data_IF_221141143707
#
_entry.id   IF_221141143707
#
_cell.length_a   1.000
_cell.length_b   1.000
_cell.length_c   1.000
_cell.angle_alpha   90.00
_cell.angle_beta   90.00
_cell.angle_gamma   90.00
#
_symmetry.space_group_name_H-M   'P 1'
#
loop_
_entity.id
_entity.type
_entity.pdbx_description
1 polymer ?
#
# COMPACT_ATOMS: atom_id res chain seq x y z
N UNK A 1 -18.90 -68.94 25.86
CA UNK A 1 -19.08 -67.49 26.45
C UNK A 1 -17.59 -67.22 26.08
N UNK A 2 -17.35 -66.49 24.65
CA UNK A 2 -16.35 -65.78 24.07
C UNK A 2 -16.14 -64.18 24.39
N UNK A 3 -14.96 -63.79 24.83
CA UNK A 3 -15.08 -62.91 25.69
C UNK A 3 -14.10 -62.08 24.34
N UNK A 4 -15.16 -60.84 24.01
CA UNK A 4 -14.66 -60.09 22.63
C UNK A 4 -13.47 -59.64 23.21
N UNK A 5 -11.91 -59.45 23.05
CA UNK A 5 -11.23 -58.70 22.95
C UNK A 5 -11.45 -57.57 22.52
N UNK A 6 -11.54 -56.45 23.05
CA UNK A 6 -11.77 -55.35 22.28
C UNK A 6 -10.64 -54.73 21.94
N UNK A 7 -10.37 -54.50 20.56
CA UNK A 7 -9.09 -54.25 20.10
C UNK A 7 -8.81 -52.85 20.33
N UNK A 8 -8.04 -52.05 21.42
CA UNK A 8 -8.04 -50.90 22.24
C UNK A 8 -6.72 -49.99 21.15
N UNK A 9 -6.12 -50.96 20.23
CA UNK A 9 -5.17 -50.53 19.18
C UNK A 9 -5.44 -49.45 18.46
N UNK A 10 -6.60 -50.06 17.82
CA UNK A 10 -7.59 -49.20 16.60
C UNK A 10 -7.86 -47.87 16.87
N UNK A 11 -8.44 -47.79 18.42
CA UNK A 11 -8.91 -46.66 18.90
C UNK A 11 -8.03 -45.50 18.92
N UNK A 12 -6.90 -46.06 19.70
CA UNK A 12 -5.72 -45.13 20.01
C UNK A 12 -5.23 -44.70 18.71
N UNK A 13 -4.49 -45.79 18.08
CA UNK A 13 -4.84 -44.97 15.95
C UNK A 13 -5.05 -44.00 15.83
N UNK A 14 -7.11 -43.72 15.58
CA UNK A 14 -7.70 -43.04 15.32
C UNK A 14 -7.76 -41.61 16.11
N UNK A 15 -7.65 -41.86 17.39
CA UNK A 15 -7.29 -40.13 17.96
C UNK A 15 -5.93 -39.58 18.00
N UNK A 16 -5.00 -40.70 17.92
CA UNK A 16 -3.72 -39.77 17.52
C UNK A 16 -3.65 -39.06 16.32
N UNK A 17 -4.66 -39.87 15.14
CA UNK A 17 -4.44 -39.10 13.44
C UNK A 17 -5.29 -37.89 13.82
N UNK A 18 -6.27 -38.30 14.73
CA UNK A 18 -7.68 -36.69 14.39
C UNK A 18 -6.56 -35.59 15.08
N UNK A 19 -5.72 -36.08 16.43
CA UNK A 19 -4.76 -34.69 17.01
C UNK A 19 -3.53 -34.22 15.72
N UNK A 20 -3.14 -35.33 15.08
CA UNK A 20 -2.21 -34.93 14.51
C UNK A 20 -2.72 -33.67 13.35
N UNK A 21 -3.53 -34.39 12.54
CA UNK A 21 -4.58 -33.59 11.91
C UNK A 21 -5.25 -31.79 12.48
N UNK A 22 -5.15 -32.00 13.50
CA UNK A 22 -5.61 -30.54 14.13
C UNK A 22 -4.30 -29.97 14.25
N UNK A 23 -2.98 -30.32 14.58
CA UNK A 23 -1.87 -30.20 14.75
C UNK A 23 -1.44 -29.43 13.23
N UNK A 24 -1.51 -30.00 12.19
CA UNK A 24 -1.26 -29.91 10.85
C UNK A 24 -2.05 -28.62 10.33
N UNK A 25 -3.62 -28.53 10.53
CA UNK A 25 -4.52 -27.49 10.15
C UNK A 25 -4.00 -25.78 11.33
N UNK A 26 -3.57 -26.28 12.15
CA UNK A 26 -2.80 -25.18 13.06
C UNK A 26 -1.37 -24.56 12.59
N UNK A 27 -0.79 -25.60 12.05
CA UNK A 27 0.54 -24.82 11.64
C UNK A 27 0.40 -23.96 10.62
N UNK A 28 -0.62 -24.82 9.58
CA UNK A 28 -0.96 -24.12 7.90
C UNK A 28 -1.73 -22.99 8.46
N UNK A 29 -2.45 -22.53 9.39
CA UNK A 29 -2.87 -20.96 9.20
C UNK A 29 -1.65 -20.63 10.24
N UNK A 30 -0.63 -20.80 11.39
CA UNK A 30 0.58 -19.91 11.31
C UNK A 30 1.08 -19.84 10.15
N UNK A 31 1.73 -19.98 9.17
CA UNK A 31 2.02 -19.78 7.98
C UNK A 31 1.24 -19.43 6.92
N UNK A 32 -0.04 -18.86 6.94
CA UNK A 32 -0.88 -18.26 6.25
C UNK A 32 -0.77 -16.92 6.93
N UNK A 33 -0.65 -16.73 8.11
CA UNK A 33 -1.00 -15.29 8.78
C UNK A 33 0.72 -14.99 8.68
N UNK A 34 1.27 -15.93 8.77
CA UNK A 34 2.82 -15.13 8.73
C UNK A 34 3.36 -14.59 7.08
N UNK A 35 2.64 -15.32 6.18
CA UNK A 35 3.06 -15.38 4.52
C UNK A 35 1.72 -14.07 4.71
N UNK A 36 0.56 -13.81 4.62
CA UNK A 36 -0.28 -12.85 4.83
C UNK A 36 0.35 -11.74 5.07
N UNK A 37 1.67 -11.55 6.52
CA UNK A 37 2.27 -10.57 7.67
C UNK A 37 3.43 -10.31 6.71
N UNK A 38 4.22 -11.10 6.06
CA UNK A 38 5.35 -10.69 5.21
C UNK A 38 4.91 -10.21 3.54
N UNK A 39 3.48 -10.70 3.36
CA UNK A 39 2.72 -9.95 1.79
C UNK A 39 1.89 -8.81 2.49
N UNK A 40 1.53 -8.61 3.90
CA UNK A 40 0.76 -6.91 4.30
C UNK A 40 2.22 -6.44 4.18
N UNK A 41 3.18 -6.53 4.81
CA UNK A 41 4.67 -5.86 4.69
C UNK A 41 5.03 -5.37 2.75
N UNK A 42 4.77 -6.18 2.56
CA UNK A 42 5.28 -6.38 1.15
C UNK A 42 3.84 -5.14 0.05
N UNK A 43 2.81 -5.60 0.46
CA UNK A 43 1.59 -5.15 0.05
C UNK A 43 1.32 -3.85 0.42
N UNK A 44 2.44 -3.44 1.21
CA UNK A 44 2.06 -1.53 1.60
C UNK A 44 2.19 -0.81 -0.17
N UNK A 45 1.64 -1.79 -1.23
CA UNK A 45 1.28 -1.89 -2.68
C UNK A 45 -0.09 -1.76 -2.79
N UNK A 46 -0.74 -2.17 -1.82
CA UNK A 46 -2.37 -0.67 -2.28
C UNK A 46 -2.41 0.10 -1.72
N UNK A 47 -1.25 0.63 -1.89
CA UNK A 47 -1.26 2.29 -1.50
C UNK A 47 0.22 2.79 -2.39
N UNK A 48 -0.56 2.37 -3.95
CA UNK A 48 0.51 3.17 -4.83
C UNK A 48 0.29 4.73 -4.49
N UNK A 49 0.66 5.35 -3.74
CA UNK A 49 0.53 6.78 -3.29
C UNK A 49 0.79 7.26 -1.74
N UNK A 50 2.07 6.11 -1.17
CA UNK A 50 2.66 6.44 0.34
C UNK A 50 4.28 6.46 0.12
N UNK A 51 5.18 5.57 -0.87
CA UNK A 51 6.26 5.64 -1.10
C UNK A 51 6.96 6.77 -1.84
N UNK A 52 6.36 8.18 -1.97
CA UNK A 52 6.95 9.35 -2.08
C UNK A 52 8.12 9.93 -0.83
N UNK A 53 7.05 9.75 0.43
CA UNK A 53 7.70 10.36 1.64
C UNK A 53 8.30 9.09 2.46
N UNK A 54 9.92 9.14 2.55
CA UNK A 54 10.63 8.94 3.68
C UNK A 54 9.72 9.08 4.76
N UNK A 55 9.76 8.38 6.14
CA UNK A 55 9.55 8.72 7.32
C UNK A 55 10.35 9.92 7.91
N UNK A 56 11.01 10.29 6.97
CA UNK A 56 12.20 11.21 7.80
C UNK A 56 11.99 12.88 7.01
N UNK A 57 10.65 12.89 5.91
CA UNK A 57 10.87 14.54 5.40
C UNK A 57 9.65 14.77 5.99
N UNK A 58 9.11 14.81 7.11
CA UNK A 58 8.46 16.40 7.49
C UNK A 58 8.69 17.67 6.85
N UNK A 59 8.86 17.88 5.77
CA UNK A 59 8.75 18.53 4.74
C UNK A 59 7.12 18.48 4.28
N UNK A 60 6.42 19.36 4.53
CA UNK A 60 4.78 19.80 4.76
C UNK A 60 4.78 20.48 3.49
N UNK A 61 5.42 19.05 2.48
CA UNK A 61 4.78 19.47 1.21
C UNK A 61 3.40 19.35 0.21
N UNK A 62 2.73 20.08 -0.16
CA UNK A 62 1.49 19.71 -1.21
C UNK A 62 1.59 18.46 -2.65
N UNK A 63 1.18 17.57 -1.93
CA UNK A 63 1.46 16.48 -2.60
C UNK A 63 0.14 16.41 -4.12
N UNK A 64 -0.71 17.55 -3.80
CA UNK A 64 -1.97 17.64 -4.99
C UNK A 64 -1.27 18.46 -5.77
N UNK A 65 -0.90 19.81 -4.93
CA UNK A 65 -0.10 20.98 -5.86
C UNK A 65 1.23 20.13 -6.85
N UNK A 66 1.56 19.59 -6.02
CA UNK A 66 2.87 19.01 -6.87
C UNK A 66 2.57 17.96 -8.08
N UNK A 67 1.65 17.14 -8.22
CA UNK A 67 0.89 16.00 -8.78
C UNK A 67 0.36 16.72 -10.10
N UNK A 68 -0.28 18.12 -9.76
CA UNK A 68 -0.87 18.50 -10.68
C UNK A 68 0.48 19.56 -11.42
N UNK A 69 1.00 19.76 -11.02
CA UNK A 69 2.33 20.63 -11.99
C UNK A 69 3.24 19.35 -12.82
N UNK A 70 3.49 18.35 -11.97
CA UNK A 70 3.75 17.40 -12.81
C UNK A 70 2.53 16.92 -14.35
N UNK A 71 1.84 17.33 -14.25
CA UNK A 71 0.45 16.76 -15.25
C UNK A 71 1.07 17.98 -16.17
N UNK A 72 0.76 19.24 -15.77
CA UNK A 72 1.00 19.99 -16.12
C UNK A 72 1.89 20.13 -17.39
N UNK A 73 3.02 19.81 -16.64
CA UNK A 73 4.46 19.79 -17.64
C UNK A 73 4.33 18.50 -18.74
N UNK A 74 3.66 17.59 -18.62
CA UNK A 74 3.40 16.35 -19.47
C UNK A 74 2.34 17.17 -20.40
N UNK A 75 2.05 17.59 -20.55
CA UNK A 75 0.58 18.48 -21.56
C UNK A 75 1.30 18.82 -22.16
N UNK A 76 1.44 18.10 -23.46
CA UNK A 76 2.08 18.80 -24.80
C UNK A 76 0.99 19.78 -25.45
N UNK A 77 -0.20 20.53 -25.23
CA UNK A 77 -1.19 21.08 -26.26
C UNK A 77 -1.36 22.47 -25.16
N UNK A 78 -0.49 23.42 -25.78
CA UNK A 78 -0.66 25.11 -25.16
C UNK A 78 -1.37 25.22 -24.79
N UNK A 79 -2.66 24.90 -25.45
CA UNK A 79 -3.77 25.74 -25.12
C UNK A 79 -4.63 25.06 -23.59
N UNK A 80 -4.77 23.59 -23.54
CA UNK A 80 -5.14 23.44 -22.00
C UNK A 80 -3.86 22.80 -21.49
N UNK A 81 -2.56 23.20 -21.77
CA UNK A 81 -1.32 23.46 -20.56
C UNK A 81 -1.78 25.06 -20.09
N UNK A 82 -1.80 25.91 -20.57
CA UNK A 82 -2.67 27.53 -20.00
C UNK A 82 -4.08 27.32 -19.42
N UNK A 83 -4.68 26.43 -19.87
CA UNK A 83 -6.09 26.68 -19.36
C UNK A 83 -5.87 25.83 -18.06
N UNK A 84 -5.08 24.88 -18.09
CA UNK A 84 -4.87 23.92 -16.69
C UNK A 84 -4.34 24.90 -15.66
N UNK A 85 -3.41 25.57 -16.44
CA UNK A 85 -2.65 26.52 -15.13
C UNK A 85 -3.49 27.54 -14.37
N UNK A 86 -4.15 28.09 -15.18
CA UNK A 86 -5.19 29.38 -14.76
C UNK A 86 -6.15 28.49 -13.91
N UNK A 87 -6.74 27.48 -13.90
CA UNK A 87 -7.56 26.66 -12.76
C UNK A 87 -6.57 25.81 -11.51
N UNK A 88 -5.18 25.83 -11.82
CA UNK A 88 -4.11 25.82 -10.54
C UNK A 88 -4.48 26.98 -9.35
N UNK A 89 -3.73 28.56 -10.68
CA UNK A 89 -3.78 29.99 -9.83
C UNK A 89 -5.41 29.97 -9.22
N UNK A 90 -6.59 29.47 -9.95
CA UNK A 90 -7.86 29.77 -9.51
C UNK A 90 -8.10 28.68 -7.87
N UNK A 91 -7.30 27.91 -7.38
CA UNK A 91 -7.42 26.76 -6.54
C UNK A 91 -6.24 27.34 -5.27
N UNK A 92 -5.34 27.94 -5.92
CA UNK A 92 -4.22 28.62 -4.77
C UNK A 92 -5.12 29.51 -3.96
N UNK A 93 -5.88 30.87 -5.02
CA UNK A 93 -6.50 31.73 -4.62
C UNK A 93 -7.72 31.16 -3.50
N UNK A 94 -8.42 30.23 -3.87
CA UNK A 94 -9.26 29.70 -2.64
C UNK A 94 -8.60 28.76 -1.28
N UNK A 95 -7.10 29.05 -1.19
CA UNK A 95 -6.44 28.24 -0.18
C UNK A 95 -6.81 26.43 -0.28
N UNK A 96 -7.10 26.20 -1.33
CA UNK A 96 -6.68 24.87 -1.38
C UNK A 96 -5.53 24.06 -1.54
N UNK A 97 -4.53 24.77 -1.47
CA UNK A 97 -2.74 24.85 -1.72
C UNK A 97 -2.27 25.33 -0.25
N UNK A 98 -1.32 24.69 0.32
CA UNK A 98 0.01 24.81 1.34
C UNK A 98 0.90 25.50 1.39
N UNK A 99 1.07 25.44 -0.67
CA UNK A 99 2.57 25.80 -1.03
C UNK A 99 1.54 26.23 -1.91
N UNK A 100 2.79 27.61 -2.19
CA UNK A 100 3.17 28.70 -3.26
C UNK A 100 2.93 27.45 -4.54
N UNK A 101 2.40 28.07 -5.71
CA UNK A 101 1.91 27.21 -7.11
C UNK A 101 3.52 27.93 -7.45
N UNK A 102 4.11 28.79 -7.30
CA UNK A 102 5.04 30.21 -8.11
C UNK A 102 6.13 28.87 -7.28
N UNK A 103 6.54 28.88 -6.32
CA UNK A 103 7.65 28.41 -5.86
C UNK A 103 7.85 27.14 -5.77
N UNK A 104 6.36 26.12 -6.13
CA UNK A 104 6.89 25.05 -6.40
C UNK A 104 6.91 24.20 -7.83
N UNK A 105 6.60 25.28 -8.65
CA UNK A 105 6.40 25.28 -9.99
C UNK A 105 8.30 25.66 -10.60
N UNK A 106 9.15 26.63 -9.97
CA UNK A 106 10.22 26.59 -9.90
C UNK A 106 11.29 25.69 -9.51
N UNK A 107 10.97 25.05 -8.49
CA UNK A 107 11.38 23.60 -7.77
C UNK A 107 11.42 22.28 -8.63
N UNK A 108 10.20 22.22 -9.44
CA UNK A 108 9.92 21.02 -10.07
C UNK A 108 10.79 21.20 -11.41
N UNK A 109 10.68 22.45 -11.78
CA UNK A 109 11.45 23.23 -13.29
C UNK A 109 13.22 22.88 -12.85
N UNK A 110 13.38 23.09 -11.94
CA UNK A 110 14.75 22.80 -12.12
C UNK A 110 15.35 21.19 -11.82
N UNK A 111 14.36 19.98 -10.81
CA UNK A 111 14.24 18.73 -10.85
C UNK A 111 13.91 18.17 -11.93
N UNK A 112 13.34 19.13 -13.56
CA UNK A 112 13.19 18.41 -14.65
C UNK A 112 14.48 18.26 -15.66
N UNK A 113 14.93 19.77 -15.05
CA UNK A 113 15.51 20.30 -15.96
C UNK A 113 17.41 19.91 -15.46
N UNK A 114 17.52 19.07 -14.80
CA UNK A 114 18.76 19.00 -13.76
C UNK A 114 19.36 17.29 -14.34
#
# INVERSE_FOLDING_TARGET
>A
MLSKKRNKKGQVGDTLTWIVSTIIVVVMLLIFIFVSSLLAETKFLGKYREKIVSPETELKYDLILSKSLYAYYTLENVKEKNAFYAKLEALENKGYFSDSLEERSKEIRRGLLG
#
